data_IF_109615491188
#
_entry.id   IF_109615491188
#
_cell.length_a   1.000
_cell.length_b   1.000
_cell.length_c   1.000
_cell.angle_alpha   90.00
_cell.angle_beta   90.00
_cell.angle_gamma   90.00
#
_symmetry.space_group_name_H-M   'P 1'
#
loop_
_entity.id
_entity.type
_entity.pdbx_description
1 polymer ?
#
# COMPACT_ATOMS: atom_id res chain seq x y z
N UNK A 1 11.40 6.85 5.43
CA UNK A 1 11.79 6.90 3.43
C UNK A 1 11.61 7.76 3.28
N UNK A 2 12.65 8.66 2.40
CA UNK A 2 12.05 9.55 1.59
C UNK A 2 11.26 9.39 -0.21
N UNK A 3 10.94 10.37 -0.83
CA UNK A 3 10.63 10.57 -2.05
C UNK A 3 11.75 10.62 -2.67
N UNK A 4 12.30 9.92 -3.77
CA UNK A 4 13.26 10.71 -4.78
C UNK A 4 12.21 11.54 -5.74
N UNK A 5 12.38 12.44 -5.15
CA UNK A 5 11.19 13.62 -6.38
C UNK A 5 12.52 14.36 -7.62
N UNK A 6 12.24 13.83 -8.25
CA UNK A 6 13.03 15.22 -9.52
C UNK A 6 13.09 16.40 -9.43
N UNK A 7 13.92 17.01 -9.66
CA UNK A 7 13.64 18.46 -10.25
C UNK A 7 12.58 18.98 -11.37
N UNK A 8 12.25 18.01 -12.10
CA UNK A 8 11.43 18.67 -12.80
C UNK A 8 10.10 18.65 -12.31
N UNK A 9 9.91 17.41 -11.89
CA UNK A 9 8.53 16.98 -11.02
C UNK A 9 8.13 17.51 -9.75
N UNK A 10 9.36 18.53 -9.40
CA UNK A 10 9.14 19.29 -8.15
C UNK A 10 8.88 20.66 -9.26
N UNK A 11 9.45 20.89 -10.37
CA UNK A 11 9.14 22.38 -10.76
C UNK A 11 7.49 22.33 -11.31
N UNK A 12 7.35 20.87 -11.25
CA UNK A 12 5.85 20.73 -12.64
C UNK A 12 4.64 20.95 -11.02
N UNK A 13 4.88 20.53 -9.55
CA UNK A 13 4.02 20.55 -8.47
C UNK A 13 4.14 21.90 -8.06
N UNK A 14 5.03 22.47 -7.98
CA UNK A 14 5.18 24.22 -8.17
C UNK A 14 4.40 25.07 -8.96
N UNK A 15 3.98 24.40 -9.73
CA UNK A 15 3.51 25.35 -11.19
C UNK A 15 1.79 24.58 -11.16
N UNK A 16 1.38 23.65 -10.41
CA UNK A 16 0.09 23.00 -10.57
C UNK A 16 0.02 21.71 -9.82
N UNK A 17 -1.21 20.96 -10.59
CA UNK A 17 -1.63 19.56 -9.99
C UNK A 17 -0.46 19.02 -10.94
N UNK A 18 -0.37 17.49 -10.16
CA UNK A 18 0.50 16.82 -10.86
C UNK A 18 -0.69 15.54 -11.08
N UNK A 19 -0.39 14.50 -11.96
CA UNK A 19 -1.88 14.01 -12.75
C UNK A 19 -0.48 12.48 -11.66
N UNK A 20 -2.20 11.13 -11.85
CA UNK A 20 -1.35 10.26 -11.01
C UNK A 20 -0.35 9.52 -10.96
N UNK A 21 0.19 9.38 -12.77
CA UNK A 21 1.09 8.42 -13.44
C UNK A 21 2.07 8.99 -13.12
N UNK A 22 2.69 10.32 -13.20
CA UNK A 22 3.69 10.81 -12.38
C UNK A 22 4.32 10.88 -11.39
N UNK A 23 3.10 10.97 -9.84
CA UNK A 23 3.19 10.31 -8.85
C UNK A 23 3.37 9.11 -8.65
N UNK A 24 2.90 8.49 -9.38
CA UNK A 24 3.07 6.58 -9.46
C UNK A 24 4.29 6.93 -9.46
N UNK A 25 4.68 6.89 -10.41
CA UNK A 25 6.30 6.91 -11.18
C UNK A 25 7.14 7.09 -9.94
N UNK A 26 6.83 8.11 -9.44
CA UNK A 26 8.11 8.62 -8.42
C UNK A 26 7.79 7.59 -7.43
N UNK A 27 6.28 7.33 -6.92
CA UNK A 27 6.68 6.18 -5.52
C UNK A 27 7.11 4.69 -6.23
N UNK A 28 6.95 3.84 -7.34
CA UNK A 28 7.72 3.07 -7.78
C UNK A 28 9.02 3.33 -7.55
N UNK A 29 9.68 4.30 -8.45
CA UNK A 29 11.32 4.39 -7.87
C UNK A 29 11.74 4.82 -6.84
N UNK A 30 11.41 5.26 -5.67
CA UNK A 30 11.51 5.79 -4.51
C UNK A 30 11.07 4.42 -4.03
N UNK A 31 9.95 3.74 -3.84
CA UNK A 31 9.89 2.87 -2.71
C UNK A 31 9.76 1.32 -3.61
N UNK A 32 11.00 0.80 -3.80
CA UNK A 32 10.31 -0.43 -5.26
C UNK A 32 9.76 -1.89 -4.53
N UNK A 33 10.21 -1.70 -2.74
CA UNK A 33 10.14 -2.85 -2.19
C UNK A 33 8.13 -2.69 -2.44
N UNK A 34 7.72 -2.02 -1.42
CA UNK A 34 6.19 -1.27 -1.11
C UNK A 34 5.38 -1.85 -2.71
N UNK A 35 6.07 -1.27 -3.88
CA UNK A 35 5.46 -1.39 -5.18
C UNK A 35 5.68 -2.85 -5.53
N UNK A 36 6.52 -3.53 -4.99
CA UNK A 36 6.23 -4.93 -5.57
C UNK A 36 5.34 -5.70 -5.07
N UNK A 37 5.31 -5.52 -3.43
CA UNK A 37 4.52 -6.15 -2.66
C UNK A 37 2.87 -6.39 -3.20
N UNK A 38 2.69 -4.35 -3.00
CA UNK A 38 1.64 -4.27 -3.97
C UNK A 38 1.18 -4.46 -4.95
N UNK A 39 1.64 -4.55 -6.13
CA UNK A 39 1.45 -4.66 -7.37
C UNK A 39 1.51 -6.40 -7.16
N UNK A 40 1.97 -7.25 -6.48
CA UNK A 40 2.39 -8.54 -6.75
C UNK A 40 0.73 -8.80 -6.21
N UNK A 41 0.49 -8.45 -4.75
CA UNK A 41 -1.34 -8.56 -4.50
C UNK A 41 -2.05 -8.54 -5.09
N UNK A 42 -2.38 -6.88 -6.03
CA UNK A 42 -3.21 -7.37 -7.07
C UNK A 42 -3.47 -8.01 -7.93
N UNK A 43 -1.94 -8.51 -8.94
CA UNK A 43 -1.91 -9.40 -9.77
C UNK A 43 -2.11 -10.60 -9.14
N UNK A 44 -2.05 -11.32 -7.93
CA UNK A 44 -2.53 -12.47 -6.88
C UNK A 44 -4.01 -12.23 -7.11
N UNK A 45 -4.93 -10.92 -6.24
CA UNK A 45 -5.91 -11.09 -6.62
C UNK A 45 -6.83 -10.99 -8.00
N UNK A 46 -6.58 -10.91 -9.15
CA UNK A 46 -6.75 -10.65 -10.42
C UNK A 46 -6.70 -12.26 -10.78
N UNK A 47 -6.01 -13.38 -10.41
CA UNK A 47 -5.84 -14.66 -10.66
C UNK A 47 -6.53 -15.03 -10.31
N UNK A 48 -6.31 -15.47 -8.86
CA UNK A 48 -7.11 -15.96 -7.92
C UNK A 48 -8.41 -15.82 -7.60
N UNK A 49 -8.80 -14.54 -7.65
CA UNK A 49 -10.02 -13.98 -7.34
C UNK A 49 -10.23 -14.07 -5.43
N UNK A 50 -11.24 -14.12 -5.27
CA UNK A 50 -11.85 -14.44 -3.88
C UNK A 50 -12.63 -12.71 -3.34
N UNK A 51 -12.55 -12.56 -2.07
CA UNK A 51 -12.88 -11.15 -1.29
C UNK A 51 -11.98 -10.04 -1.42
N UNK A 52 -10.45 -10.47 -1.07
CA UNK A 52 -8.98 -10.11 -1.00
C UNK A 52 -7.86 -10.84 -1.11
N UNK A 53 -7.03 -10.14 -1.36
CA UNK A 53 -5.71 -10.55 -1.06
C UNK A 53 -5.00 -9.99 -0.11
N UNK A 54 -4.03 -10.87 0.97
CA UNK A 54 -3.18 -9.95 1.54
C UNK A 54 -1.64 -10.60 1.74
N UNK A 55 -0.81 -9.71 2.06
CA UNK A 55 0.07 -10.02 2.63
C UNK A 55 0.58 -10.77 3.56
N UNK A 56 1.00 -11.72 4.36
CA UNK A 56 1.78 -12.08 5.92
C UNK A 56 3.15 -12.35 6.16
N UNK A 57 3.32 -11.73 5.16
CA UNK A 57 5.27 -11.95 5.46
C UNK A 57 5.76 -10.64 6.13
N UNK A 58 6.63 -11.11 6.65
CA UNK A 58 7.42 -9.55 7.63
C UNK A 58 8.39 -9.46 6.03
N UNK A 59 8.54 -8.00 6.20
CA UNK A 59 9.82 -7.62 4.90
C UNK A 59 10.83 -8.11 5.62
N UNK A 60 12.30 -8.57 4.56
CA UNK A 60 13.06 -8.48 5.34
C UNK A 60 14.00 -7.69 6.07
N UNK A 61 14.18 -6.69 5.99
CA UNK A 61 14.51 -5.60 6.89
C UNK A 61 13.83 -4.28 7.43
N UNK A 62 14.35 -3.73 7.72
CA UNK A 62 14.04 -1.82 8.68
C UNK A 62 13.60 -1.06 7.07
N UNK A 63 14.31 -1.13 6.35
CA UNK A 63 14.34 -0.51 5.11
C UNK A 63 12.97 -0.58 4.05
N UNK A 64 12.96 -2.21 3.85
CA UNK A 64 12.06 -2.90 3.39
C UNK A 64 10.64 -2.23 4.27
N UNK A 65 10.49 -2.82 5.25
CA UNK A 65 9.12 -2.61 6.07
C UNK A 65 9.40 -0.70 5.94
N UNK A 66 9.97 0.12 6.50
CA UNK A 66 9.87 1.49 5.73
C UNK A 66 9.15 1.78 5.22
N UNK A 67 9.74 1.08 3.64
CA UNK A 67 8.75 1.70 2.38
C UNK A 67 7.42 1.25 2.39
N UNK A 68 6.86 -0.11 2.60
CA UNK A 68 5.49 -0.22 3.33
C UNK A 68 4.31 0.54 3.76
N UNK A 69 5.43 1.07 5.46
CA UNK A 69 4.99 1.97 5.91
C UNK A 69 4.95 3.78 5.20
N UNK A 70 6.07 3.77 4.69
CA UNK A 70 5.29 5.22 4.00
C UNK A 70 4.84 5.50 2.77
N UNK A 71 4.57 4.15 2.25
CA UNK A 71 3.37 4.23 0.99
C UNK A 71 2.02 4.50 2.08
N UNK A 72 1.70 3.46 2.99
CA UNK A 72 0.70 3.37 3.83
C UNK A 72 -0.22 4.27 4.78
N UNK A 73 1.06 5.02 5.00
CA UNK A 73 0.46 6.30 6.00
C UNK A 73 0.34 7.26 5.75
N UNK A 74 0.34 7.21 4.07
CA UNK A 74 0.05 8.55 3.36
C UNK A 74 -1.01 8.80 2.46
N UNK A 75 -1.98 9.44 3.06
CA UNK A 75 -3.64 8.89 2.10
C UNK A 75 -2.97 9.58 0.65
N UNK A 76 -2.09 10.12 0.31
CA UNK A 76 -1.67 10.70 -1.01
C UNK A 76 -1.43 9.95 -1.68
N UNK A 77 -0.62 9.12 -1.29
CA UNK A 77 0.56 7.67 -2.32
C UNK A 77 -0.56 6.46 -1.97
N UNK A 78 -1.26 5.99 -1.07
CA UNK A 78 -1.98 4.95 -0.97
C UNK A 78 -3.70 5.15 -1.78
N UNK A 79 -4.07 6.25 -2.01
CA UNK A 79 -4.78 6.98 -2.78
C UNK A 79 -4.51 7.10 -4.45
N UNK A 80 -3.56 7.16 -4.58
CA UNK A 80 -2.84 7.37 -5.93
C UNK A 80 -2.48 5.99 -6.68
N UNK A 81 -2.08 4.73 -5.72
CA UNK A 81 -1.91 3.68 -6.17
C UNK A 81 -3.32 3.05 -5.91
N UNK A 82 -4.15 3.42 -4.92
CA UNK A 82 -5.85 2.56 -5.14
C UNK A 82 -6.46 3.21 -6.55
N UNK A 83 -6.12 4.46 -7.42
CA UNK A 83 -6.81 4.95 -8.11
C UNK A 83 -5.97 3.94 -9.35
N UNK A 84 -4.29 4.19 -9.44
CA UNK A 84 -3.77 3.42 -10.69
C UNK A 84 -4.08 2.21 -10.78
N UNK A 85 -4.06 1.22 -9.80
CA UNK A 85 -4.58 -0.15 -9.85
C UNK A 85 -6.34 -0.64 -9.68
N UNK A 86 -7.13 0.17 -9.47
CA UNK A 86 -8.28 0.29 -9.59
C UNK A 86 -8.96 -0.29 -8.55
N UNK A 87 -8.25 -0.47 -7.29
CA UNK A 87 -8.77 -1.63 -6.13
C UNK A 87 -8.73 0.01 -4.97
N UNK A 88 -8.98 -1.20 -3.66
CA UNK A 88 -8.82 -0.69 -2.28
C UNK A 88 -7.90 -1.17 -1.58
N UNK A 89 -6.76 -0.24 -1.13
CA UNK A 89 -6.02 -0.77 -0.02
C UNK A 89 -6.46 -0.62 1.41
N UNK A 90 -6.33 -1.45 2.65
CA UNK A 90 -6.19 -1.70 3.51
C UNK A 90 -5.01 -2.32 4.42
N UNK A 91 -4.70 -1.78 6.16
CA UNK A 91 -3.66 -1.87 6.64
C UNK A 91 -3.81 -2.09 7.84
N UNK A 92 -3.05 -3.37 8.43
CA UNK A 92 -3.47 -3.28 9.58
C UNK A 92 -1.98 -3.24 10.61
N UNK A 93 -1.05 -3.88 10.23
CA UNK A 93 0.60 -3.73 11.42
C UNK A 93 1.77 -3.54 9.82
N UNK A 94 3.04 -3.65 10.75
CA UNK A 94 4.16 -3.66 9.65
C UNK A 94 4.10 -4.68 8.42
N UNK A 95 3.14 -5.12 8.23
CA UNK A 95 3.73 -6.04 6.85
C UNK A 95 2.22 -6.58 6.09
N UNK A 96 1.20 -6.12 6.98
CA UNK A 96 0.15 -6.63 6.31
C UNK A 96 -0.99 -5.69 5.44
N UNK A 97 -0.37 -6.05 4.21
CA UNK A 97 -1.66 -4.70 3.49
C UNK A 97 -2.37 -5.49 2.64
N UNK A 98 -3.49 -5.54 2.06
CA UNK A 98 -4.41 -5.71 2.01
C UNK A 98 -5.28 -5.24 0.74
N UNK A 99 -5.45 -6.03 -0.51
CA UNK A 99 -5.68 -5.51 -1.46
C UNK A 99 -7.40 -5.91 -2.45
N UNK A 100 -8.55 -4.69 -2.18
CA UNK A 100 -9.54 -5.44 -1.89
C UNK A 100 -10.57 -4.76 -3.36
N UNK A 101 -11.91 -5.30 -4.03
CA UNK A 101 -12.34 -4.80 -5.23
C UNK A 101 -12.74 -3.19 -4.91
N UNK A 102 -13.29 -3.00 -3.93
CA UNK A 102 -14.02 -1.80 -3.41
C UNK A 102 -14.10 -1.58 -2.10
N UNK A 103 -14.22 -0.63 -1.50
CA UNK A 103 -14.50 -0.17 -0.36
C UNK A 103 -16.14 -0.40 0.34
N UNK A 104 -16.81 -1.25 -0.40
CA UNK A 104 -17.83 -1.30 -0.74
C UNK A 104 -18.37 -2.89 -0.13
N UNK A 105 -17.06 -3.50 -0.33
CA UNK A 105 -17.56 -5.12 0.33
C UNK A 105 -17.21 -5.16 1.53
N UNK A 106 -17.87 -6.50 2.05
CA UNK A 106 -18.35 -7.08 4.02
C UNK A 106 -17.10 -7.10 3.68
N UNK A 107 -15.86 -7.96 3.23
CA UNK A 107 -14.53 -8.28 3.19
C UNK A 107 -13.78 -6.54 3.70
N UNK A 108 -13.50 -5.72 3.42
CA UNK A 108 -13.51 -4.89 3.26
C UNK A 108 -13.72 -3.73 4.70
N UNK A 109 -14.50 -3.91 4.90
CA UNK A 109 -15.47 -3.26 5.96
C UNK A 109 -15.07 -4.47 7.52
N UNK A 110 -15.06 -5.34 7.24
CA UNK A 110 -14.63 -6.76 8.08
C UNK A 110 -13.22 -6.33 9.15
N UNK A 111 -12.55 -6.55 7.49
CA UNK A 111 -10.53 -6.31 7.43
C UNK A 111 -10.39 -4.98 8.66
N UNK A 112 -10.85 -3.19 8.47
CA UNK A 112 -10.41 -2.57 8.89
C UNK A 112 -10.91 -1.88 10.39
N UNK A 113 -11.75 -3.13 11.11
CA UNK A 113 -12.37 -3.01 12.54
C UNK A 113 -11.51 -3.14 13.69
N UNK A 114 -11.70 -2.39 14.65
CA UNK A 114 -10.59 -3.14 15.72
C UNK A 114 -10.58 -4.37 16.58
N UNK A 115 -11.94 -4.90 16.18
CA UNK A 115 -12.04 -6.68 16.46
C UNK A 115 -11.23 -7.47 15.48
N UNK A 116 -10.87 -7.06 14.24
CA UNK A 116 -9.40 -7.80 13.07
C UNK A 116 -8.62 -7.34 13.83
N UNK A 117 -8.40 -6.12 13.84
CA UNK A 117 -6.98 -5.10 14.28
C UNK A 117 -6.29 -6.06 15.82
N UNK A 118 -7.46 -6.72 16.58
CA UNK A 118 -6.90 -7.26 17.90
C UNK A 118 -6.62 -8.59 17.26
N UNK A 119 -7.62 -9.35 16.57
CA UNK A 119 -7.41 -10.79 16.04
C UNK A 119 -6.16 -10.88 15.01
N UNK A 120 -5.52 -10.26 14.39
CA UNK A 120 -4.55 -9.81 13.83
C UNK A 120 -3.30 -10.43 14.85
N UNK A 121 -3.13 -9.84 16.00
CA UNK A 121 -1.98 -9.88 17.02
C UNK A 121 -1.58 -11.11 17.21
N UNK A 122 -0.19 -11.86 16.97
CA UNK A 122 0.14 -13.00 17.77
C UNK A 122 1.71 -12.79 18.61
N UNK A 123 2.11 -13.70 19.44
CA UNK A 123 3.41 -13.45 20.18
C UNK A 123 4.54 -13.43 19.42
N UNK A 124 4.19 -13.70 18.16
CA UNK A 124 5.55 -13.89 16.86
C UNK A 124 5.70 -12.18 16.89
N UNK A 125 4.60 -11.32 16.93
CA UNK A 125 4.54 -10.06 15.98
C UNK A 125 4.24 -8.98 17.11
N UNK A 126 5.22 -9.36 18.19
CA UNK A 126 5.33 -8.14 19.19
C UNK A 126 6.36 -7.01 18.80
N UNK A 127 7.05 -6.76 18.18
CA UNK A 127 8.05 -5.99 17.72
C UNK A 127 7.71 -5.72 15.97
N UNK A 128 6.27 -5.15 15.99
CA UNK A 128 5.11 -5.36 14.70
C UNK A 128 4.19 -4.16 15.75
#
# INVERSE_FOLDING_TARGET
MSLDVSPELLEKAQHGEIDDAAFVECIRTSLPYAWDVISGLVARYQVDGGDFADNQTPPPDEQARGQLLRVLASDAMRGALERYFGVKLAFQNCHRVAVFPSADTEAYRRFITPREQILNQSPELRDC
#
